data_IF_066639734176
#
_entry.id   IF_066639734176
#
_cell.length_a   1.000
_cell.length_b   1.000
_cell.length_c   1.000
_cell.angle_alpha   90.00
_cell.angle_beta   90.00
_cell.angle_gamma   90.00
#
_symmetry.space_group_name_H-M   'P 1'
#
loop_
_entity.id
_entity.type
_entity.pdbx_description
1 polymer ?
#
# COMPACT_ATOMS: atom_id res chain seq x y z
N UNK A 1 2.03 -64.42 25.21
CA UNK A 1 1.08 -62.97 25.82
C UNK A 1 2.34 -61.83 26.01
N UNK A 2 1.85 -60.71 25.70
CA UNK A 2 1.31 -59.86 25.09
C UNK A 2 2.24 -58.54 24.96
N UNK A 3 1.72 -57.89 23.59
CA UNK A 3 2.92 -56.42 23.54
C UNK A 3 2.41 -54.98 24.41
N UNK A 4 3.34 -54.23 24.80
CA UNK A 4 3.10 -52.84 24.82
C UNK A 4 3.47 -52.24 23.71
N UNK A 5 2.76 -51.50 23.08
CA UNK A 5 3.09 -50.37 22.11
C UNK A 5 2.32 -49.44 22.92
N UNK A 6 2.92 -48.34 22.27
CA UNK A 6 2.22 -47.28 22.27
C UNK A 6 2.61 -46.35 23.71
N UNK A 7 2.76 -44.86 24.16
CA UNK A 7 2.59 -43.59 23.59
C UNK A 7 3.87 -42.75 23.34
N UNK A 8 4.29 -42.75 22.31
CA UNK A 8 5.53 -41.61 22.04
C UNK A 8 4.34 -40.87 21.30
N UNK A 9 3.34 -40.38 22.33
CA UNK A 9 2.48 -39.75 21.26
C UNK A 9 2.43 -37.89 22.38
N UNK A 10 3.05 -37.16 22.29
CA UNK A 10 2.83 -36.31 23.27
C UNK A 10 4.22 -34.93 22.98
N UNK A 11 5.04 -35.02 21.77
CA UNK A 11 5.44 -34.07 21.36
C UNK A 11 5.42 -33.29 20.30
N UNK A 12 3.93 -32.76 20.29
CA UNK A 12 3.77 -31.89 19.41
C UNK A 12 4.79 -30.71 19.88
N UNK A 13 5.23 -30.00 19.10
CA UNK A 13 6.46 -29.02 18.85
C UNK A 13 5.54 -27.39 19.94
N UNK A 14 5.87 -27.37 21.17
CA UNK A 14 5.19 -26.54 21.85
C UNK A 14 5.48 -24.59 21.01
N UNK A 15 4.86 -24.56 20.20
CA UNK A 15 4.16 -23.85 19.21
C UNK A 15 3.45 -22.87 20.31
N UNK A 16 2.69 -23.03 21.52
CA UNK A 16 1.91 -22.87 21.87
C UNK A 16 1.87 -21.37 22.71
N UNK A 17 2.52 -20.97 23.05
CA UNK A 17 2.96 -19.79 23.95
C UNK A 17 3.77 -17.89 23.05
N UNK A 18 5.07 -18.54 23.19
CA UNK A 18 5.83 -17.35 22.61
C UNK A 18 5.89 -17.15 21.37
N UNK A 19 5.36 -17.58 20.50
CA UNK A 19 5.38 -18.06 19.13
C UNK A 19 4.03 -17.01 18.94
N UNK A 20 3.03 -17.98 19.97
CA UNK A 20 1.58 -16.69 19.55
C UNK A 20 1.51 -15.90 20.12
N UNK A 21 2.48 -14.94 21.38
CA UNK A 21 2.13 -13.84 21.64
C UNK A 21 2.97 -12.94 20.72
N UNK A 22 4.08 -13.27 20.12
CA UNK A 22 4.63 -12.46 18.90
C UNK A 22 4.18 -12.46 17.67
N UNK A 23 3.34 -13.58 17.77
CA UNK A 23 1.89 -13.26 15.97
C UNK A 23 1.01 -12.33 16.63
N UNK A 24 0.44 -12.68 17.89
CA UNK A 24 -0.21 -11.66 18.34
C UNK A 24 0.32 -9.64 18.15
N UNK A 25 1.02 -9.36 18.55
CA UNK A 25 1.51 -8.58 18.40
C UNK A 25 2.01 -7.87 17.39
N UNK A 26 2.60 -8.92 16.20
CA UNK A 26 2.50 -8.71 14.68
C UNK A 26 1.15 -8.01 14.21
N UNK A 27 0.24 -8.24 14.55
CA UNK A 27 -1.15 -8.52 14.10
C UNK A 27 -1.97 -7.26 14.57
N UNK A 28 -1.79 -7.09 15.96
CA UNK A 28 -2.30 -5.69 16.52
C UNK A 28 -1.43 -4.36 15.84
N UNK A 29 0.03 -5.06 15.85
CA UNK A 29 0.78 -3.44 14.97
C UNK A 29 0.34 -3.43 13.84
N UNK A 30 -0.24 -4.26 13.37
CA UNK A 30 -0.51 -4.18 11.51
C UNK A 30 -2.22 -3.81 11.67
N UNK A 31 -2.56 -4.58 12.34
CA UNK A 31 -4.19 -3.63 12.78
C UNK A 31 -4.75 -2.07 12.83
N UNK A 32 -3.70 -1.40 13.92
CA UNK A 32 -3.43 -0.47 13.90
C UNK A 32 -2.90 0.75 12.75
N UNK A 33 -2.06 0.18 11.94
CA UNK A 33 -1.57 0.67 10.68
C UNK A 33 -2.68 0.87 9.74
N UNK A 34 -3.15 -0.48 9.72
CA UNK A 34 -4.96 -0.36 8.22
C UNK A 34 -5.70 0.76 8.98
N UNK A 35 -5.75 0.92 10.05
CA UNK A 35 -6.80 1.93 10.53
C UNK A 35 -6.19 3.38 10.47
N UNK A 36 -5.03 3.66 10.83
CA UNK A 36 -4.57 4.67 10.32
C UNK A 36 -4.85 4.92 8.87
N UNK A 37 -3.99 4.03 7.89
CA UNK A 37 -3.67 4.48 6.52
C UNK A 37 -5.61 4.54 6.04
N UNK A 38 -6.76 3.74 6.64
CA UNK A 38 -7.99 3.98 6.42
C UNK A 38 -8.41 5.02 6.82
N UNK A 39 -8.10 5.78 7.91
CA UNK A 39 -8.28 7.55 8.39
C UNK A 39 -7.89 8.30 7.32
N UNK A 40 -6.35 8.04 7.20
CA UNK A 40 -5.57 9.28 5.99
C UNK A 40 -6.22 8.68 4.28
N UNK A 41 -6.43 7.76 4.42
CA UNK A 41 -7.30 7.62 3.18
C UNK A 41 -8.90 8.05 2.74
N UNK A 42 -9.52 8.33 4.21
CA UNK A 42 -10.60 9.68 4.18
C UNK A 42 -10.43 10.99 3.97
N UNK A 43 -9.35 11.37 4.55
CA UNK A 43 -8.75 12.44 5.15
C UNK A 43 -8.56 13.25 3.39
N UNK A 44 -7.68 12.18 3.14
CA UNK A 44 -7.29 12.53 1.21
C UNK A 44 -8.32 12.38 0.15
N UNK A 45 -9.55 11.64 0.72
CA UNK A 45 -10.61 11.85 -0.15
C UNK A 45 -11.59 13.27 0.23
N UNK A 46 -11.82 13.54 1.21
CA UNK A 46 -12.18 14.74 1.06
C UNK A 46 -11.85 16.25 0.80
N UNK A 47 -10.69 16.28 0.98
CA UNK A 47 -9.51 17.02 0.24
C UNK A 47 -9.93 16.92 -1.33
N UNK A 48 -10.22 16.16 -2.07
CA UNK A 48 -9.94 15.83 -3.48
C UNK A 48 -11.69 16.05 -3.46
N UNK A 49 -13.03 16.25 -2.65
CA UNK A 49 -14.07 16.40 -2.40
C UNK A 49 -14.14 18.01 -2.68
N UNK A 50 -13.55 18.48 -1.98
CA UNK A 50 -13.16 19.88 -1.89
C UNK A 50 -12.74 20.58 -3.08
N UNK A 51 -11.56 20.25 -3.31
CA UNK A 51 -10.91 20.67 -4.86
C UNK A 51 -11.84 20.80 -5.91
N UNK A 52 -13.25 19.57 -5.97
CA UNK A 52 -14.11 19.28 -7.28
C UNK A 52 -14.84 20.48 -6.83
N UNK A 53 -15.24 20.66 -5.18
CA UNK A 53 -16.53 21.79 -5.13
C UNK A 53 -15.64 23.31 -5.00
N UNK A 54 -14.64 23.15 -5.44
CA UNK A 54 -13.82 24.43 -5.55
C UNK A 54 -13.34 24.96 -7.17
N UNK A 55 -14.22 23.82 -7.93
CA UNK A 55 -13.71 23.76 -9.18
C UNK A 55 -12.95 23.10 -10.00
N UNK A 56 -12.22 23.15 -9.41
CA UNK A 56 -10.74 22.01 -10.28
C UNK A 56 -10.68 20.42 -10.27
N UNK A 57 -10.28 20.22 -11.43
CA UNK A 57 -10.11 19.04 -11.94
C UNK A 57 -9.23 18.01 -11.46
N UNK A 58 -10.15 17.43 -10.50
CA UNK A 58 -9.52 16.37 -9.68
C UNK A 58 -8.28 15.38 -10.38
N UNK A 59 -8.92 14.58 -11.49
CA UNK A 59 -7.92 13.84 -12.42
C UNK A 59 -6.30 14.48 -12.72
N UNK A 60 -6.31 15.75 -13.17
CA UNK A 60 -5.39 16.71 -13.49
C UNK A 60 -4.70 16.98 -12.20
N UNK A 61 -5.19 17.24 -10.85
CA UNK A 61 -4.20 17.19 -9.53
C UNK A 61 -3.97 16.13 -9.19
N UNK A 62 -4.59 14.78 -9.40
CA UNK A 62 -3.73 13.10 -9.10
C UNK A 62 -2.70 13.39 -10.19
N UNK A 63 -2.93 13.59 -11.66
CA UNK A 63 -1.54 13.43 -12.40
C UNK A 63 -0.47 14.93 -12.18
N UNK A 64 -0.76 15.59 -10.99
CA UNK A 64 0.32 16.68 -10.87
C UNK A 64 1.20 16.10 -9.85
N UNK A 65 0.16 15.28 -8.96
CA UNK A 65 0.50 14.61 -7.75
C UNK A 65 1.56 13.80 -8.19
N UNK A 66 1.76 13.15 -9.29
CA UNK A 66 2.21 11.49 -9.72
C UNK A 66 3.36 12.67 -10.01
N UNK A 67 3.37 13.73 -10.94
CA UNK A 67 4.86 14.17 -11.50
C UNK A 67 5.88 14.43 -10.55
N UNK A 68 5.05 15.28 -9.45
CA UNK A 68 5.79 15.60 -8.49
C UNK A 68 6.55 14.84 -7.85
N UNK A 69 6.09 13.61 -8.28
CA UNK A 69 7.13 12.17 -7.33
C UNK A 69 8.24 11.89 -8.10
N UNK A 70 8.57 12.39 -9.50
CA UNK A 70 9.43 11.79 -9.87
C UNK A 70 10.17 12.97 -10.17
N UNK A 71 11.77 12.43 -11.10
CA UNK A 71 12.96 13.57 -10.77
C UNK A 71 12.58 14.50 -11.74
N UNK A 72 12.80 16.30 -11.55
CA UNK A 72 12.50 17.18 -12.08
C UNK A 72 13.02 16.61 -13.59
N UNK A 73 14.39 16.36 -13.75
CA UNK A 73 14.89 15.81 -15.29
C UNK A 73 14.67 14.82 -15.82
N UNK A 74 13.47 13.89 -15.44
CA UNK A 74 13.55 13.04 -15.82
C UNK A 74 12.16 13.06 -16.40
N UNK A 75 11.31 14.29 -15.43
CA UNK A 75 10.20 14.48 -16.07
C UNK A 75 10.00 15.79 -17.72
N UNK A 76 11.31 16.38 -17.48
CA UNK A 76 11.58 17.27 -18.49
C UNK A 76 12.05 16.41 -20.15
N UNK A 77 12.99 15.38 -19.72
CA UNK A 77 13.33 14.28 -20.63
C UNK A 77 11.76 13.70 -21.46
N UNK A 78 11.01 13.55 -20.44
CA UNK A 78 9.88 12.38 -20.91
C UNK A 78 8.44 13.69 -21.41
N UNK A 79 8.60 14.74 -21.40
CA UNK A 79 7.62 16.03 -21.84
C UNK A 79 8.31 16.46 -22.99
N UNK A 80 9.66 16.64 -23.26
CA UNK A 80 10.42 16.86 -24.55
C UNK A 80 10.12 15.68 -25.73
N UNK A 81 10.33 14.35 -25.33
CA UNK A 81 9.80 13.41 -26.28
C UNK A 81 8.46 13.23 -26.46
N UNK A 82 7.89 13.22 -25.28
CA UNK A 82 6.27 13.31 -25.88
C UNK A 82 5.86 14.84 -27.23
N UNK A 83 6.18 15.73 -26.91
CA UNK A 83 5.93 17.03 -27.52
C UNK A 83 6.37 16.55 -29.43
N UNK A 84 7.76 15.96 -29.18
CA UNK A 84 8.79 15.73 -30.45
C UNK A 84 7.14 14.68 -31.37
N UNK A 85 7.07 13.65 -30.77
CA UNK A 85 6.48 12.57 -31.08
C UNK A 85 4.75 12.84 -30.98
N UNK A 86 4.46 14.22 -30.80
CA UNK A 86 3.30 14.66 -31.02
C UNK A 86 3.21 15.77 -32.17
N UNK A 87 3.68 16.23 -32.40
CA UNK A 87 4.54 17.01 -33.76
C UNK A 87 4.62 15.98 -34.87
N UNK A 88 5.34 14.91 -34.58
CA UNK A 88 5.45 13.64 -35.78
C UNK A 88 4.10 13.18 -35.84
N UNK A 89 3.47 12.99 -34.94
CA UNK A 89 2.27 12.63 -35.61
C UNK A 89 0.80 13.82 -35.95
N UNK A 90 1.08 15.07 -36.11
CA UNK A 90 0.61 15.80 -36.20
C UNK A 90 -0.99 16.50 -35.10
N UNK A 91 -0.28 16.05 -33.53
CA UNK A 91 -1.29 16.48 -32.53
C UNK A 91 -1.30 17.83 -31.96
#
# INVERSE_FOLDING_TARGET
MSPTAASDADHAPAAGGIAADRLRSVIERVERLEEERKALSADIKDIFAEAKSAGFDVKIIRQIIRLRKQEPAEVEEQETLLDIYRRALGM
#
